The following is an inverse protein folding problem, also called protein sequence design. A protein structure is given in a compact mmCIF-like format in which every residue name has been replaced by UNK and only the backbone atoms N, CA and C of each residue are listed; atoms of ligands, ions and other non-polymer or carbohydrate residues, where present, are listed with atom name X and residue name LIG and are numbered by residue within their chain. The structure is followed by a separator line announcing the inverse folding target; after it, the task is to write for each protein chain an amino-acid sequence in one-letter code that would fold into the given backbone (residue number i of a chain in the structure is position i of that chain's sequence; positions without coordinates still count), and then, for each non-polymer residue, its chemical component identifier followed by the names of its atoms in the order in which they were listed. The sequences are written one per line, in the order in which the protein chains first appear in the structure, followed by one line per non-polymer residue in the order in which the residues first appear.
data_IF_096940629631
#
_entry.id   IF_096940629631
#
_cell.length_a   1.000
_cell.length_b   1.000
_cell.length_c   1.000
_cell.angle_alpha   90.00
_cell.angle_beta   90.00
_cell.angle_gamma   90.00
#
_symmetry.space_group_name_H-M   'P 1'
#
loop_
_entity.id
_entity.type
_entity.pdbx_description
1 polymer ?
#
# COMPACT_ATOMS: atom_id res chain seq x y z
N UNK A 1 -22.77 -18.46 2.59
CA UNK A 1 -21.51 -18.47 2.52
C UNK A 1 -20.65 -18.68 1.47
N UNK A 2 -20.97 -17.16 0.86
CA UNK A 2 -20.69 -17.23 -0.56
C UNK A 2 -19.19 -17.06 -1.21
N UNK A 3 -18.31 -16.74 -0.69
CA UNK A 3 -17.02 -16.70 -0.91
C UNK A 3 -16.48 -17.83 0.51
N UNK A 4 -15.38 -18.16 0.13
CA UNK A 4 -14.64 -19.07 1.03
C UNK A 4 -13.02 -19.02 0.48
N UNK A 5 -12.03 -18.63 1.24
CA UNK A 5 -10.41 -18.77 1.08
C UNK A 5 -9.94 -19.96 1.35
N UNK A 6 -9.53 -19.95 0.12
CA UNK A 6 -8.79 -21.35 0.19
C UNK A 6 -7.68 -22.14 0.52
N UNK A 7 -6.82 -20.57 0.07
CA UNK A 7 -5.13 -20.60 0.24
C UNK A 7 -4.54 -19.51 -0.67
N UNK A 8 -2.81 -19.03 -0.24
CA UNK A 8 -2.09 -18.69 -1.10
C UNK A 8 -1.42 -19.20 -1.76
N UNK A 9 -0.90 -18.64 -3.29
CA UNK A 9 -0.42 -19.30 -4.17
C UNK A 9 0.57 -17.96 -4.56
N UNK A 10 1.49 -18.35 -5.55
CA UNK A 10 2.23 -17.35 -5.87
C UNK A 10 1.98 -17.57 -7.31
N UNK A 11 1.99 -16.32 -8.35
CA UNK A 11 1.31 -16.37 -9.91
C UNK A 11 1.83 -15.72 -10.79
N UNK A 12 2.52 -15.60 -11.65
CA UNK A 12 3.18 -14.81 -12.91
C UNK A 12 2.25 -13.67 -12.93
N UNK A 13 2.52 -12.69 -13.35
CA UNK A 13 1.75 -11.54 -13.44
C UNK A 13 1.17 -11.96 -14.99
N UNK A 14 2.13 -12.24 -15.72
CA UNK A 14 1.21 -12.87 -16.83
C UNK A 14 0.19 -13.46 -17.25
N UNK A 15 0.06 -14.37 -15.92
CA UNK A 15 -1.47 -14.70 -15.53
C UNK A 15 -2.43 -14.60 -15.29
N UNK A 16 -2.51 -13.26 -14.61
CA UNK A 16 -3.55 -12.79 -13.95
C UNK A 16 -4.05 -11.67 -14.87
N UNK A 17 -5.40 -12.14 -14.86
CA UNK A 17 -6.79 -11.15 -15.82
C UNK A 17 -7.23 -10.38 -14.66
N UNK A 18 -7.74 -9.34 -15.15
CA UNK A 18 -8.38 -8.44 -14.42
C UNK A 18 -9.65 -8.15 -14.82
N UNK A 19 -10.49 -8.21 -13.76
CA UNK A 19 -12.03 -8.52 -14.14
C UNK A 19 -12.99 -7.07 -14.38
N UNK A 20 -13.05 -6.81 -15.66
CA UNK A 20 -13.28 -5.16 -15.46
C UNK A 20 -14.77 -4.83 -15.10
N UNK A 21 -15.14 -5.78 -15.64
CA UNK A 21 -17.05 -5.37 -15.42
C UNK A 21 -17.37 -5.56 -13.93
N UNK A 22 -16.19 -5.88 -12.89
CA UNK A 22 -16.51 -5.63 -11.44
C UNK A 22 -15.77 -4.28 -10.81
N UNK A 23 -15.03 -3.92 -11.38
CA UNK A 23 -13.76 -2.69 -11.24
C UNK A 23 -14.35 -1.33 -11.44
N UNK A 24 -14.60 -0.42 -10.21
CA UNK A 24 -15.30 1.04 -10.65
C UNK A 24 -14.04 1.99 -10.81
N UNK A 25 -13.00 1.76 -11.49
CA UNK A 25 -11.62 2.53 -11.64
C UNK A 25 -11.16 1.99 -12.75
N UNK A 26 -10.77 3.07 -13.97
CA UNK A 26 -9.74 3.17 -15.06
C UNK A 26 -8.08 3.07 -14.44
N UNK A 27 -7.54 2.19 -15.33
CA UNK A 27 -6.02 2.62 -15.19
C UNK A 27 -5.22 3.68 -15.38
N UNK A 28 -4.88 4.73 -14.25
CA UNK A 28 -4.53 5.56 -14.44
C UNK A 28 -2.66 5.93 -14.26
N UNK A 29 -2.75 6.29 -15.45
CA UNK A 29 -0.67 6.10 -15.82
C UNK A 29 -0.29 6.45 -15.14
N UNK A 30 -0.52 8.28 -14.34
CA UNK A 30 0.05 9.15 -13.04
C UNK A 30 0.25 7.51 -12.35
N UNK A 31 -0.48 7.43 -11.51
CA UNK A 31 -0.52 6.02 -10.57
C UNK A 31 0.43 5.41 -10.90
N UNK A 32 0.92 4.81 -12.17
CA UNK A 32 1.46 3.25 -13.01
C UNK A 32 2.94 3.95 -12.69
N UNK A 33 2.72 5.42 -13.14
CA UNK A 33 4.47 6.02 -13.48
C UNK A 33 4.78 6.45 -12.19
N UNK A 34 4.02 6.65 -11.08
CA UNK A 34 4.68 6.71 -9.72
C UNK A 34 4.90 5.46 -8.73
N UNK A 35 4.46 4.47 -9.11
CA UNK A 35 4.84 3.59 -8.70
C UNK A 35 6.07 2.16 -9.38
N UNK A 36 6.33 3.09 -10.44
CA UNK A 36 7.06 2.12 -11.45
C UNK A 36 8.73 1.86 -10.73
N UNK A 37 9.13 3.34 -9.74
CA UNK A 37 10.59 3.41 -9.60
C UNK A 37 10.07 2.77 -7.81
N UNK A 38 9.21 2.70 -7.56
CA UNK A 38 8.96 1.73 -5.70
C UNK A 38 9.16 0.24 -6.14
N UNK A 39 8.11 -0.23 -7.26
CA UNK A 39 8.76 -1.54 -7.40
C UNK A 39 10.15 -2.23 -7.56
N UNK A 40 10.59 -1.13 -8.66
CA UNK A 40 12.20 -1.64 -8.86
C UNK A 40 12.94 -1.95 -7.70
N UNK A 41 12.24 -1.05 -6.47
CA UNK A 41 13.31 -1.23 -5.41
C UNK A 41 12.76 -2.15 -4.07
N UNK A 42 11.15 -2.13 -4.19
CA UNK A 42 10.75 -2.77 -3.05
C UNK A 42 9.32 -3.62 -3.45
N UNK A 43 9.97 -4.69 -3.95
CA UNK A 43 8.69 -6.07 -4.31
C UNK A 43 8.26 -6.57 -2.98
N UNK A 44 7.75 -5.86 -2.40
CA UNK A 44 7.00 -6.40 -1.03
C UNK A 44 5.36 -7.65 -1.41
N UNK A 45 5.66 -7.81 -2.68
CA UNK A 45 4.44 -9.02 -2.57
C UNK A 45 3.68 -9.98 -1.78
N UNK A 46 4.69 -10.44 -1.15
CA UNK A 46 4.39 -11.19 0.16
C UNK A 46 3.72 -10.92 1.20
N UNK A 47 3.71 -9.19 1.78
CA UNK A 47 3.06 -8.85 2.78
C UNK A 47 1.63 -8.16 2.47
N UNK A 48 1.05 -9.15 3.65
CA UNK A 48 -0.81 -9.16 3.64
C UNK A 48 -1.26 -7.64 3.03
N UNK A 49 -0.77 -6.42 3.08
CA UNK A 49 -1.20 -5.26 2.60
C UNK A 49 -0.99 -5.21 0.53
N UNK A 50 0.00 -6.16 0.39
CA UNK A 50 0.19 -5.92 -1.14
C UNK A 50 -0.43 -7.56 -1.91
N UNK A 51 -1.14 -8.25 -1.31
CA UNK A 51 -1.23 -9.76 -2.13
C UNK A 51 -2.60 -9.58 -2.17
N UNK A 52 -3.28 -9.56 -3.31
CA UNK A 52 -3.76 -9.89 -4.20
C UNK A 52 -4.89 -10.30 -4.02
N UNK A 53 -6.37 -10.72 -4.33
CA UNK A 53 -7.06 -11.57 -4.09
C UNK A 53 -8.00 -12.07 -5.57
N UNK A 54 -7.61 -13.52 -5.73
CA UNK A 54 -7.82 -14.09 -7.01
C UNK A 54 -9.29 -14.70 -6.86
N UNK A 55 -9.82 -14.47 -7.80
CA UNK A 55 -11.18 -14.93 -7.43
C UNK A 55 -11.45 -16.78 -8.58
N UNK A 56 -11.82 -17.22 -8.31
CA UNK A 56 -11.87 -18.91 -8.45
C UNK A 56 -13.24 -19.43 -8.34
N UNK A 57 -13.09 -20.14 -8.90
CA UNK A 57 -14.51 -21.66 -9.53
C UNK A 57 -14.16 -22.84 -9.02
N UNK A 58 -15.55 -23.32 -8.58
CA UNK A 58 -14.88 -25.02 -8.51
C UNK A 58 -13.92 -25.54 -9.53
N UNK A 59 -14.18 -25.42 -10.76
CA UNK A 59 -13.87 -25.76 -11.60
C UNK A 59 -11.94 -25.79 -11.70
N UNK A 60 -11.57 -24.12 -11.72
CA UNK A 60 -10.45 -23.41 -11.38
C UNK A 60 -9.38 -24.42 -10.80
N UNK A 61 -10.38 -24.55 -9.41
CA UNK A 61 -9.82 -25.10 -7.79
C UNK A 61 -9.07 -26.30 -8.23
N UNK A 62 -10.03 -27.18 -8.95
CA UNK A 62 -9.56 -28.54 -9.44
C UNK A 62 -8.77 -28.41 -10.29
N UNK A 63 -8.39 -27.53 -11.22
CA UNK A 63 -7.05 -27.48 -12.08
C UNK A 63 -5.83 -26.67 -11.19
N UNK A 64 -6.13 -26.13 -10.26
CA UNK A 64 -5.00 -25.54 -9.47
C UNK A 64 -4.61 -26.79 -8.30
N UNK A 65 -5.49 -27.49 -7.30
CA UNK A 65 -5.08 -28.92 -6.83
C UNK A 65 -3.91 -29.84 -8.03
N UNK A 66 -4.99 -30.16 -9.32
CA UNK A 66 -3.96 -30.61 -10.05
C UNK A 66 -2.40 -30.25 -10.21
N UNK A 67 -2.42 -28.93 -10.97
CA UNK A 67 -1.35 -28.32 -11.23
C UNK A 67 -0.11 -28.87 -10.02
N UNK A 68 -0.91 -28.23 -8.66
CA UNK A 68 0.30 -27.74 -7.57
C UNK A 68 0.72 -29.65 -7.11
N UNK A 69 -0.57 -30.54 -7.40
CA UNK A 69 -0.07 -32.29 -6.77
C UNK A 69 -0.74 -32.10 -5.78
N UNK A 70 -1.86 -31.10 -5.03
CA UNK A 70 -1.69 -30.85 -3.62
C UNK A 70 -3.22 -31.16 -3.00
N UNK A 71 -3.76 -31.65 -1.96
CA UNK A 71 -4.86 -31.15 -1.64
C UNK A 71 -5.43 -30.10 -0.76
N UNK A 72 -7.00 -30.16 -0.73
CA UNK A 72 -7.32 -28.69 -0.36
C UNK A 72 -7.02 -28.42 0.93
N UNK A 73 -6.85 -29.32 1.49
CA UNK A 73 -5.91 -29.46 3.15
C UNK A 73 -4.57 -28.51 3.14
N UNK A 74 -3.84 -28.89 1.85
CA UNK A 74 -2.16 -28.36 1.77
C UNK A 74 -2.60 -27.31 1.45
N UNK A 75 -3.16 -26.70 0.61
CA UNK A 75 -3.57 -25.61 -0.07
C UNK A 75 -4.01 -24.53 0.89
N UNK A 76 -5.08 -24.89 2.19
CA UNK A 76 -5.02 -24.33 3.80
C UNK A 76 -3.91 -23.45 4.20
N UNK A 77 -2.65 -25.31 4.30
CA UNK A 77 -2.21 -24.59 5.48
C UNK A 77 -0.98 -23.46 4.73
N UNK A 78 -1.45 -23.09 3.41
CA UNK A 78 -0.43 -22.11 2.80
C UNK A 78 -0.98 -20.51 3.35
N UNK A 79 -1.63 -20.95 4.53
CA UNK A 79 -2.88 -19.03 5.21
C UNK A 79 -1.92 -18.82 5.91
N UNK A 80 -1.44 -19.90 6.95
CA UNK A 80 -0.64 -19.94 8.02
C UNK A 80 1.38 -20.03 7.71
N UNK A 81 1.42 -20.73 6.56
CA UNK A 81 2.80 -21.12 6.46
C UNK A 81 3.45 -19.92 5.12
N UNK A 82 4.32 -19.29 5.28
CA UNK A 82 5.28 -18.18 4.24
C UNK A 82 5.67 -19.24 3.27
N UNK A 83 5.65 -20.27 2.84
CA UNK A 83 5.89 -21.06 1.76
C UNK A 83 4.50 -21.30 0.62
N UNK A 84 4.60 -20.34 -0.21
CA UNK A 84 3.72 -20.54 -1.23
C UNK A 84 3.98 -20.87 -2.56
N UNK A 85 3.05 -21.67 -3.30
CA UNK A 85 3.30 -22.63 -4.11
C UNK A 85 3.46 -21.94 -5.36
N UNK A 86 4.49 -21.98 -6.20
CA UNK A 86 3.88 -21.48 -7.68
C UNK A 86 3.26 -21.88 -8.38
N UNK A 87 2.15 -21.28 -8.88
CA UNK A 87 1.50 -21.70 -10.12
C UNK A 87 1.73 -20.98 -11.35
N UNK A 88 1.62 -21.78 -12.35
CA UNK A 88 2.08 -20.43 -14.00
C UNK A 88 1.57 -20.95 -14.73
N UNK A 89 0.63 -21.96 -14.98
CA UNK A 89 -0.06 -22.17 -16.31
C UNK A 89 -1.73 -22.02 -16.19
N UNK A 90 -2.55 -21.67 -15.14
CA UNK A 90 -3.18 -21.31 -14.47
C UNK A 90 -3.89 -19.96 -14.94
N UNK A 91 -4.65 -19.30 -15.55
CA UNK A 91 -5.38 -17.74 -15.82
C UNK A 91 -6.17 -17.81 -14.30
N UNK A 92 -5.46 -16.89 -13.30
CA UNK A 92 -6.24 -16.15 -11.86
C UNK A 92 -7.14 -14.82 -12.47
N UNK A 93 -8.28 -14.89 -12.04
CA UNK A 93 -8.78 -13.36 -12.07
C UNK A 93 -8.85 -12.41 -10.77
N UNK A 94 -8.67 -11.71 -10.87
CA UNK A 94 -8.53 -10.81 -9.76
C UNK A 94 -9.17 -8.68 -9.98
N UNK A 95 -9.88 -8.69 -8.65
CA UNK A 95 -10.72 -7.41 -8.82
C UNK A 95 -9.70 -6.18 -8.58
N UNK A 96 -8.84 -5.89 -7.51
CA UNK A 96 -8.23 -5.02 -7.18
C UNK A 96 -6.72 -5.01 -7.64
N UNK A 97 -5.90 -4.10 -7.18
CA UNK A 97 -4.07 -3.92 -7.12
C UNK A 97 -3.80 -3.64 -8.74
N UNK A 98 -4.83 -3.31 -9.90
CA UNK A 98 -4.71 -3.24 -11.15
C UNK A 98 -3.69 -2.34 -11.91
N UNK A 99 -3.36 -1.06 -10.66
CA UNK A 99 -2.00 0.07 -11.21
C UNK A 99 -0.94 -1.03 -10.53
N UNK A 100 -0.92 -1.68 -9.46
CA UNK A 100 0.62 -2.45 -9.50
C UNK A 100 1.28 -3.16 -9.89
N UNK A 101 -0.02 -4.48 -10.84
CA UNK A 101 0.29 -5.43 -11.15
C UNK A 101 0.97 -5.26 -12.92
N UNK A 102 0.01 -4.27 -13.42
CA UNK A 102 0.34 -3.56 -14.86
C UNK A 102 1.71 -2.75 -14.54
N UNK A 103 1.94 -2.12 -13.67
CA UNK A 103 3.41 -2.08 -13.28
C UNK A 103 4.80 -2.43 -13.20
N UNK A 104 3.96 -3.64 -12.35
CA UNK A 104 5.02 -4.34 -12.25
C UNK A 104 4.69 -5.31 -13.49
N UNK A 105 4.40 -5.83 -14.33
CA UNK A 105 4.20 -6.43 -15.51
C UNK A 105 5.21 -5.17 -16.62
N UNK A 106 5.13 -3.93 -16.74
CA UNK A 106 5.49 -2.93 -17.19
C UNK A 106 6.97 -2.95 -17.13
N UNK A 107 7.04 -3.22 -15.71
CA UNK A 107 8.60 -2.53 -15.46
C UNK A 107 9.75 -4.08 -15.18
N UNK A 108 9.17 -4.93 -14.47
CA UNK A 108 10.07 -6.25 -14.16
C UNK A 108 9.34 -7.13 -15.01
N UNK A 109 8.73 -7.31 -15.82
CA UNK A 109 8.23 -7.93 -17.17
C UNK A 109 7.20 -9.13 -16.39
N UNK A 110 6.39 -9.87 -17.46
CA UNK A 110 5.71 -10.95 -17.23
C UNK A 110 6.01 -12.21 -16.33
N UNK A 111 6.94 -12.25 -16.23
CA UNK A 111 7.72 -13.64 -15.12
C UNK A 111 7.72 -13.14 -14.00
N UNK A 112 7.49 -12.25 -13.56
CA UNK A 112 7.02 -11.47 -12.11
C UNK A 112 6.56 -12.20 -11.45
N UNK A 113 6.54 -12.61 -10.00
CA UNK A 113 5.53 -13.54 -9.57
C UNK A 113 4.58 -12.68 -8.55
N UNK A 114 3.58 -12.68 -8.14
CA UNK A 114 2.73 -12.14 -7.06
C UNK A 114 1.69 -12.68 -6.60
N UNK A 115 2.01 -12.68 -5.27
CA UNK A 115 1.19 -13.52 -3.90
C UNK A 115 -0.53 -13.37 -4.03
N UNK A 116 -0.81 -14.21 -4.68
CA UNK A 116 -2.84 -14.25 -4.68
C UNK A 116 -2.90 -14.93 -3.74
N UNK A 117 -4.26 -14.51 -3.09
CA UNK A 117 -5.30 -15.13 -1.77
C UNK A 117 -6.22 -15.70 -2.79
N UNK A 118 -6.73 -17.20 -2.71
CA UNK A 118 -7.44 -17.56 -3.86
C UNK A 118 -8.76 -17.70 -2.84
N UNK A 119 -10.09 -17.45 -3.26
CA UNK A 119 -11.38 -17.19 -2.70
C UNK A 119 -12.05 -17.90 -3.70
N UNK A 120 -12.68 -18.89 -3.60
CA UNK A 120 -13.28 -19.79 -4.09
C UNK A 120 -15.22 -19.47 -4.22
N UNK A 121 -15.81 -19.11 -5.49
CA UNK A 121 -17.03 -18.69 -5.17
C UNK A 121 -17.38 -19.32 -5.83
N UNK A 122 -19.11 -19.84 -5.83
CA UNK A 122 -20.03 -20.68 -6.53
C UNK A 122 -20.51 -20.37 -7.60
N UNK A 123 -20.54 -19.21 -8.39
CA UNK A 123 -20.75 -18.86 -9.56
C UNK A 123 -19.85 -17.10 -9.62
N UNK A 124 -19.19 -17.39 -10.83
CA UNK A 124 -18.07 -15.96 -11.49
C UNK A 124 -19.17 -15.17 -12.53
N UNK A 125 -20.33 -16.05 -12.67
CA UNK A 125 -21.29 -15.02 -13.40
C UNK A 125 -21.16 -13.55 -12.60
N UNK A 126 -21.18 -12.77 -14.02
CA UNK A 126 -21.32 -10.96 -12.93
C UNK A 126 -22.61 -10.71 -12.36
N UNK A 127 -23.28 -11.35 -13.17
CA UNK A 127 -24.97 -10.79 -12.10
C UNK A 127 -24.84 -11.70 -10.89
N UNK A 128 -24.16 -12.52 -10.78
CA UNK A 128 -23.94 -13.46 -8.67
C UNK A 128 -22.61 -12.33 -8.61
N UNK A 129 -21.58 -12.19 -9.07
CA UNK A 129 -20.24 -11.60 -8.25
C UNK A 129 -20.90 -10.11 -8.34
N UNK A 130 -21.59 -9.29 -9.02
CA UNK A 130 -21.98 -7.78 -8.51
C UNK A 130 -22.71 -7.51 -7.83
N UNK A 131 -23.65 -8.58 -7.25
CA UNK A 131 -24.60 -8.24 -6.27
C UNK A 131 -23.85 -9.19 -4.81
N UNK A 132 -22.95 -9.70 -5.14
CA UNK A 132 -21.87 -9.64 -3.35
C UNK A 132 -21.70 -8.36 -3.03
N UNK A 133 -22.32 -7.70 -1.59
CA UNK A 133 -21.47 -6.65 -1.39
C UNK A 133 -20.24 -6.49 -0.39
N UNK A 134 -19.58 -7.94 -0.27
CA UNK A 134 -18.25 -8.00 0.54
C UNK A 134 -17.42 -7.62 -0.74
N UNK A 135 -17.79 -8.19 -2.38
CA UNK A 135 -16.80 -8.20 -3.43
C UNK A 135 -16.94 -6.73 -3.72
N UNK A 136 -17.54 -6.04 -3.44
CA UNK A 136 -17.70 -4.37 -4.09
C UNK A 136 -17.43 -3.24 -2.98
N UNK A 137 -17.52 -3.90 -1.88
CA UNK A 137 -16.61 -2.98 -0.71
C UNK A 137 -15.27 -3.31 -0.58
N UNK A 138 -14.45 -4.23 -0.97
CA UNK A 138 -13.42 -4.67 -1.09
C UNK A 138 -13.08 -4.26 -2.49
N UNK A 139 -13.78 -4.62 -3.78
CA UNK A 139 -13.13 -3.82 -4.70
C UNK A 139 -12.74 -2.00 -4.23
N UNK A 140 -13.85 -1.30 -3.68
CA UNK A 140 -14.06 -0.03 -3.27
C UNK A 140 -13.10 0.29 -2.35
N UNK A 141 -12.45 -0.32 -1.33
CA UNK A 141 -11.70 -0.39 0.07
C UNK A 141 -10.28 -0.35 -0.88
N UNK A 142 -9.89 -0.98 -1.64
CA UNK A 142 -8.75 -1.26 -2.43
C UNK A 142 -8.44 -0.59 -3.34
N UNK A 143 -9.87 0.08 -3.85
CA UNK A 143 -9.84 1.61 -4.56
C UNK A 143 -9.00 3.11 -3.95
N UNK A 144 -9.81 2.29 -3.21
CA UNK A 144 -9.08 3.65 -1.78
C UNK A 144 -7.91 3.50 -1.17
N UNK A 145 -6.60 2.59 -1.12
CA UNK A 145 -5.78 2.47 -0.72
C UNK A 145 -4.99 3.33 -1.44
N UNK A 146 -4.96 4.77 -0.68
CA UNK A 146 -4.11 5.66 -1.07
C UNK A 146 -2.93 5.84 -0.72
N UNK A 147 -1.98 6.36 -2.09
CA UNK A 147 -0.10 5.77 -1.54
C UNK A 147 -0.35 6.64 0.15
N UNK A 148 0.51 6.10 0.08
CA UNK A 148 1.12 6.79 1.68
C UNK A 148 0.87 8.35 1.68
N UNK A 149 0.10 8.85 2.29
CA UNK A 149 0.37 10.52 2.94
C UNK A 149 1.24 10.83 2.83
N UNK A 150 1.71 12.10 2.26
CA UNK A 150 3.03 12.94 2.47
C UNK A 150 3.64 12.93 3.40
N UNK A 151 2.90 13.21 4.62
CA UNK A 151 3.31 13.31 5.93
C UNK A 151 3.81 11.75 6.47
N UNK A 152 3.56 11.11 6.23
CA UNK A 152 3.68 9.35 7.04
C UNK A 152 5.03 9.19 5.94
N UNK A 153 5.49 9.46 4.45
CA UNK A 153 6.20 9.81 4.04
C UNK A 153 7.46 10.45 4.70
N UNK A 154 7.15 11.61 5.02
CA UNK A 154 7.77 12.15 6.21
C UNK A 154 8.30 11.52 7.44
N UNK A 155 7.65 10.90 7.91
CA UNK A 155 7.77 10.44 9.34
C UNK A 155 8.97 9.61 9.06
N UNK A 156 8.82 8.24 8.08
CA UNK A 156 9.64 7.29 8.10
C UNK A 156 11.10 8.37 7.60
N UNK A 157 10.53 9.07 6.96
CA UNK A 157 12.20 9.13 6.07
C UNK A 157 13.08 10.21 7.22
N UNK A 158 12.30 10.47 8.11
CA UNK A 158 13.41 11.20 9.24
C UNK A 158 13.61 9.93 10.63
N UNK A 159 12.65 9.12 10.56
CA UNK A 159 13.29 7.71 11.27
C UNK A 159 14.39 7.11 10.73
N UNK A 160 14.42 6.51 9.32
CA UNK A 160 15.60 6.25 8.69
C UNK A 160 17.03 7.26 8.63
N UNK A 161 16.79 8.88 8.58
CA UNK A 161 17.64 9.36 9.05
C UNK A 161 18.19 9.19 10.71
N UNK A 162 17.01 9.25 11.54
CA UNK A 162 17.84 9.13 12.45
C UNK A 162 18.47 7.73 13.26
N UNK A 163 18.39 6.65 12.68
CA UNK A 163 18.49 4.93 12.41
C UNK A 163 19.48 5.03 11.54
N UNK A 164 20.35 5.56 10.82
CA UNK A 164 20.96 6.16 9.71
C UNK A 164 20.92 4.68 7.99
N UNK A 165 19.99 4.54 8.39
CA UNK A 165 19.48 3.56 7.22
C UNK A 165 19.34 3.82 6.12
N UNK A 166 19.94 3.47 4.94
CA UNK A 166 20.71 4.55 4.11
C UNK A 166 19.73 4.07 3.04
N UNK A 167 18.95 2.56 2.97
CA UNK A 167 18.31 1.40 2.44
C UNK A 167 17.20 2.11 2.49
N UNK A 168 16.48 2.39 3.69
CA UNK A 168 14.90 2.81 4.12
C UNK A 168 15.09 4.33 3.69
N UNK A 169 16.35 4.72 3.41
CA UNK A 169 16.45 5.92 3.46
C UNK A 169 15.85 6.52 1.63
N UNK A 170 16.81 5.70 1.04
CA UNK A 170 16.47 5.69 -0.50
C UNK A 170 15.23 5.30 -0.76
N UNK A 171 14.18 4.35 0.07
CA UNK A 171 13.09 3.84 -0.27
C UNK A 171 11.86 4.60 -0.08
N UNK A 172 11.91 5.23 0.45
CA UNK A 172 10.72 6.37 1.17
C UNK A 172 11.01 7.51 0.26
N UNK A 173 12.28 8.04 0.20
CA UNK A 173 12.48 9.09 -0.88
C UNK A 173 12.20 8.73 -2.54
N UNK A 174 12.20 7.65 -2.85
CA UNK A 174 11.47 6.96 -4.51
C UNK A 174 9.97 7.42 -4.26
N UNK A 175 9.14 7.21 -2.77
CA UNK A 175 7.82 7.57 -3.19
C UNK A 175 7.04 8.87 -2.79
N UNK A 176 8.13 9.60 -3.02
CA UNK A 176 7.97 11.17 -2.95
C UNK A 176 8.70 11.62 -4.42
N UNK A 177 7.88 12.88 -5.13
CA UNK A 177 8.27 13.03 -6.30
C UNK A 177 9.42 14.31 -6.04
N UNK A 178 9.90 14.05 -6.89
CA UNK A 178 11.50 15.50 -7.29
C UNK A 178 11.15 16.31 -6.61
N UNK A 179 9.86 17.02 -6.48
CA UNK A 179 9.48 18.53 -5.95
C UNK A 179 9.82 18.74 -4.41
N UNK A 180 8.70 16.93 -4.07
CA UNK A 180 8.79 16.76 -2.58
C UNK A 180 9.75 16.39 -1.92
N UNK A 181 10.87 15.80 -2.11
CA UNK A 181 11.90 15.21 -2.11
C UNK A 181 13.11 16.25 -1.48
N UNK A 182 12.87 17.72 -2.80
CA UNK A 182 14.05 18.08 -2.49
C UNK A 182 12.86 19.58 -1.52
N UNK A 183 11.89 19.82 -1.36
CA UNK A 183 11.11 20.20 -0.40
C UNK A 183 11.43 19.50 1.11
N UNK A 184 11.35 18.22 1.24
CA UNK A 184 12.04 17.96 2.39
C UNK A 184 13.31 17.71 2.97
N UNK A 185 14.01 18.31 1.88
CA UNK A 185 15.82 18.29 1.91
C UNK A 185 15.52 20.10 2.39
N UNK A 186 14.94 20.98 2.30
CA UNK A 186 14.88 22.10 2.26
C UNK A 186 14.21 22.45 3.94
N UNK A 187 13.17 21.37 4.14
CA UNK A 187 12.78 21.64 5.50
C UNK A 187 13.57 21.40 6.71
N UNK A 188 15.00 20.42 6.01
CA UNK A 188 15.76 19.67 6.45
C UNK A 188 17.13 21.17 6.81
N UNK A 189 17.06 21.99 6.43
CA UNK A 189 17.77 22.82 6.18
C UNK A 189 17.91 23.94 6.76
N UNK A 190 16.08 24.49 7.19
CA UNK A 190 15.93 24.90 8.17
C UNK A 190 15.51 24.62 9.91
N UNK A 191 16.60 24.68 10.51
CA UNK A 191 17.31 23.95 11.64
C UNK A 191 16.06 24.20 12.89
N UNK A 192 15.58 25.56 12.93
CA UNK A 192 14.08 25.87 13.68
C UNK A 192 12.89 25.36 13.33
N UNK A 193 13.11 24.80 12.12
CA UNK A 193 11.68 24.74 11.83
C UNK A 193 11.78 23.17 12.12
N UNK A 194 12.64 22.44 11.41
CA UNK A 194 13.19 21.22 11.58
C UNK A 194 12.65 20.84 13.15
N UNK A 195 13.22 21.57 13.89
CA UNK A 195 13.33 21.07 15.08
C UNK A 195 11.56 20.96 15.55
N UNK A 196 10.86 22.32 15.55
CA UNK A 196 9.47 22.20 15.57
C UNK A 196 8.64 20.78 15.04
N UNK A 197 9.24 20.52 13.93
CA UNK A 197 8.41 19.28 13.37
C UNK A 197 8.84 17.97 13.90
N UNK A 198 10.27 17.91 14.62
CA UNK A 198 10.50 16.54 15.39
C UNK A 198 10.11 16.68 16.37
N UNK A 199 9.73 17.60 17.06
CA UNK A 199 8.56 17.68 18.29
C UNK A 199 7.02 16.88 18.00
N UNK A 200 6.92 17.47 17.00
CA UNK A 200 5.34 16.78 16.68
C UNK A 200 5.16 15.40 16.24
N UNK A 201 6.68 14.68 15.96
CA UNK A 201 6.45 13.38 15.52
C UNK A 201 6.71 12.17 16.22
N UNK A 202 6.43 12.59 17.79
CA UNK A 202 5.85 11.44 18.51
C UNK A 202 4.38 11.74 18.66
N UNK A 203 3.29 12.47 18.36
CA UNK A 203 2.24 12.38 17.56
C UNK A 203 1.98 11.89 16.47
N UNK A 204 1.89 10.73 15.66
CA UNK A 204 2.30 10.25 14.36
C UNK A 204 0.81 10.21 13.42
N UNK A 205 -0.36 10.08 14.57
CA UNK A 205 -1.54 10.50 13.84
C UNK A 205 -1.76 12.30 13.03
N UNK A 206 -1.41 13.01 13.51
CA UNK A 206 -1.32 14.59 13.01
C UNK A 206 -0.81 14.73 11.83
N UNK A 207 -0.07 13.51 10.93
CA UNK A 207 0.60 12.95 9.91
C UNK A 207 -0.25 13.46 8.79
N UNK A 208 -0.37 12.02 8.68
CA UNK A 208 -1.37 11.50 7.15
C UNK A 208 -2.53 13.14 7.22
N UNK A 209 -2.67 13.98 7.78
CA UNK A 209 -3.20 15.23 7.46
C UNK A 209 -2.35 16.54 6.77
N UNK A 210 -1.02 16.14 7.00
CA UNK A 210 0.30 17.23 6.61
C UNK A 210 0.18 17.18 4.82
N UNK A 211 0.05 18.11 4.28
CA UNK A 211 0.37 17.85 2.76
C UNK A 211 1.91 18.13 2.39
N UNK A 212 3.11 17.57 2.17
CA UNK A 212 4.46 17.72 1.85
C UNK A 212 3.99 19.42 0.43
N UNK A 213 3.10 19.20 -0.15
CA UNK A 213 3.25 19.56 -1.67
C UNK A 213 2.63 21.49 -1.28
N UNK A 214 2.34 21.92 -0.13
CA UNK A 214 2.12 22.97 0.49
C UNK A 214 3.37 23.96 1.00
N UNK A 215 4.51 23.12 1.86
CA UNK A 215 5.46 23.59 2.05
C UNK A 215 6.38 24.17 1.46
N UNK A 216 6.56 23.68 0.26
CA UNK A 216 7.01 25.16 -0.80
C UNK A 216 6.65 26.73 -0.98
N UNK A 217 5.15 26.61 -0.88
CA UNK A 217 4.74 28.19 -0.85
C UNK A 217 4.74 28.73 0.80
N UNK A 218 4.32 27.54 2.01
CA UNK A 218 5.08 28.21 3.16
C UNK A 218 6.40 28.98 3.49
N UNK A 219 7.24 27.90 3.39
CA UNK A 219 8.18 28.60 3.04
C UNK A 219 8.59 29.76 2.32
N UNK A 220 8.00 29.89 1.15
CA UNK A 220 8.61 31.38 0.49
C UNK A 220 7.79 32.40 1.30
N UNK A 221 6.94 32.23 2.32
CA UNK A 221 6.10 33.56 2.63
C UNK A 221 7.13 34.02 3.60
N UNK A 222 8.10 33.30 4.27
CA UNK A 222 9.13 33.72 5.03
C UNK A 222 8.57 33.78 6.49
N UNK A 223 7.27 33.32 6.71
CA UNK A 223 6.49 32.92 7.83
C UNK A 223 6.96 31.65 8.95
N UNK A 224 8.49 31.37 8.84
CA UNK A 224 8.76 30.30 9.74
C UNK A 224 8.97 30.59 11.27
N UNK A 225 8.87 31.96 11.83
CA UNK A 225 8.70 32.03 13.26
C UNK A 225 7.68 31.65 13.84
N UNK A 226 6.27 31.95 12.59
CA UNK A 226 5.10 31.79 13.17
C UNK A 226 4.59 30.18 12.81
N UNK A 227 5.16 29.58 12.25
CA UNK A 227 4.83 28.36 11.30
C UNK A 227 5.48 27.30 13.18
N UNK A 228 6.60 27.70 13.77
CA UNK A 228 7.19 27.54 14.39
C UNK A 228 6.36 27.58 15.69
N UNK A 229 5.83 28.95 16.26
CA UNK A 229 4.99 29.21 17.44
C UNK A 229 3.82 28.68 17.29
N UNK A 230 3.10 28.31 15.61
CA UNK A 230 1.79 27.55 15.83
C UNK A 230 2.26 25.59 15.84
N UNK A 231 3.32 25.38 15.73
CA UNK A 231 3.82 24.01 16.18
C UNK A 231 3.82 23.71 17.55
N UNK A 232 4.10 24.91 18.20
CA UNK A 232 4.30 24.53 19.74
C UNK A 232 2.90 24.74 20.57
N UNK A 233 2.29 25.29 19.71
CA UNK A 233 1.07 25.46 20.32
C UNK A 233 -0.24 24.15 20.30
N UNK A 234 0.36 23.64 18.93
CA UNK A 234 0.02 22.59 18.99
C UNK A 234 0.17 21.31 19.35
N UNK A 235 1.21 21.25 19.73
CA UNK A 235 1.71 20.28 20.63
C UNK A 235 1.90 20.64 22.21
N UNK A 236 2.05 21.75 22.94
CA UNK A 236 1.39 21.65 24.12
C UNK A 236 -0.37 21.61 23.93
N UNK A 237 -1.29 21.57 23.17
CA UNK A 237 -2.65 22.00 23.26
C UNK A 237 -2.91 20.08 22.95
N UNK A 238 -2.26 19.26 22.26
CA UNK A 238 -2.07 17.54 21.99
C UNK A 238 -2.14 16.97 23.30
N UNK A 239 -0.86 17.76 23.70
CA UNK A 239 0.05 16.81 25.18
C UNK A 239 -1.06 16.92 26.04
N UNK A 240 -1.74 18.45 26.46
CA UNK A 240 -2.90 18.65 27.31
C UNK A 240 -3.87 17.84 27.04
N UNK A 241 -4.20 17.24 25.96
CA UNK A 241 -6.08 16.88 25.81
C UNK A 241 -5.15 14.77 25.89
N UNK A 242 -4.00 14.60 25.81
CA UNK A 242 -3.71 13.12 25.91
C UNK A 242 -3.17 12.75 27.15
N UNK A 243 -3.42 13.72 28.14
CA UNK A 243 -2.80 13.40 29.39
C UNK A 243 -1.45 13.20 29.57
N UNK A 244 -0.87 14.03 28.37
CA UNK A 244 0.57 13.68 28.66
C UNK A 244 1.63 12.01 27.85
N UNK A 245 0.55 11.53 27.26
CA UNK A 245 0.90 10.18 26.20
C UNK A 245 0.63 11.02 24.72
N UNK A 246 1.64 10.62 24.01
CA UNK A 246 1.35 11.39 22.74
C UNK A 246 1.11 9.89 21.92
N UNK A 247 0.93 8.85 22.68
CA UNK A 247 0.77 7.26 21.40
C UNK A 247 -0.64 7.16 21.41
N UNK A 248 -1.16 8.01 22.15
CA UNK A 248 -2.85 8.06 22.31
C UNK A 248 -3.69 8.42 20.89
N UNK A 249 -2.52 9.12 20.38
CA UNK A 249 -2.91 9.72 18.86
C UNK A 249 -2.56 9.02 17.89
N UNK A 250 -2.06 7.60 18.20
CA UNK A 250 -1.62 6.78 16.87
C UNK A 250 -2.73 6.31 16.37
N UNK A 251 -2.62 6.33 15.23
CA UNK A 251 -3.73 5.73 13.88
C UNK A 251 -4.41 4.24 13.97
N UNK A 252 -2.98 3.35 14.36
CA UNK A 252 -2.91 2.38 14.19
C UNK A 252 -3.55 1.63 15.66
N UNK A 253 -4.34 2.28 16.75
CA UNK A 253 -4.98 1.82 17.36
C UNK A 253 -6.42 1.44 17.55
#
# INVERSE_FOLDING_TARGET
MDDQLVGVVQVPVSCLVFRQDLASRDLDRRICQYLAPILCHDLRHEEPQHRIEGIIDGRTLSLILAELGCTLEQLNCTLHNRAFPLLSRIAIQYVHGRHRLETAKAVLGGSTVWTVELRLYQDLSHAHLSRLPSLKARAERFAHESPFRDGNIYLHLEQSRAENDRFQLAKWSHRLTSGKNRTVERLGEHGRLNQCFQRLRSMAGLWPGKVLGNYKHILALHIQPELCRFSERMYDFYMHLTGEDPACLDVDT
#
